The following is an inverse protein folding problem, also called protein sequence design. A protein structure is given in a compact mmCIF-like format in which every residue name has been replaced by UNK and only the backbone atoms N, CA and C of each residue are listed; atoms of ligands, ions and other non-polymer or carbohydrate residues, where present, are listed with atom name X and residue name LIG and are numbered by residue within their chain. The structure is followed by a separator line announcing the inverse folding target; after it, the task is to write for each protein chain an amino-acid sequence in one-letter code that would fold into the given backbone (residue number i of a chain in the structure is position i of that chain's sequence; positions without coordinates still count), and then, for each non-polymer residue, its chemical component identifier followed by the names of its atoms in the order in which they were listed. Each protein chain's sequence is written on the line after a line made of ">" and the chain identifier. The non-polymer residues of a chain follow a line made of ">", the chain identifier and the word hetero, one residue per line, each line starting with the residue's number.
data_IF_976878982869
#
_entry.id   IF_976878982869
#
_cell.length_a   1.000
_cell.length_b   1.000
_cell.length_c   1.000
_cell.angle_alpha   90.00
_cell.angle_beta   90.00
_cell.angle_gamma   90.00
#
_symmetry.space_group_name_H-M   'P 1'
#
loop_
_entity.id
_entity.type
_entity.pdbx_description
1 polymer ?
#
# COMPACT_ATOMS: atom_id res chain seq x y z
N UNK A 1 15.12 14.40 -16.41
CA UNK A 1 16.34 12.93 -17.47
C UNK A 1 16.13 11.56 -17.32
N UNK A 2 16.51 11.48 -18.85
CA UNK A 2 15.71 9.90 -18.79
C UNK A 2 17.63 8.92 -18.69
N UNK A 3 17.53 7.74 -17.59
CA UNK A 3 18.69 7.28 -17.25
C UNK A 3 18.39 6.19 -17.95
N UNK A 4 20.14 5.84 -18.79
CA UNK A 4 20.17 4.77 -19.39
C UNK A 4 21.00 3.69 -18.63
N UNK A 5 20.80 2.59 -18.36
CA UNK A 5 21.62 1.33 -17.40
C UNK A 5 22.09 0.60 -18.45
N UNK A 6 23.28 0.07 -18.47
CA UNK A 6 23.58 -1.43 -18.69
C UNK A 6 22.81 -2.62 -19.19
N UNK A 7 22.70 -2.99 -16.94
CA UNK A 7 21.56 -3.79 -17.17
C UNK A 7 20.00 -3.66 -16.76
N UNK A 8 19.20 -4.31 -16.94
CA UNK A 8 17.60 -3.96 -16.83
C UNK A 8 17.33 -3.74 -15.22
N UNK A 9 16.67 -2.63 -14.99
CA UNK A 9 16.50 -2.37 -13.18
C UNK A 9 15.10 -2.86 -13.68
N UNK A 10 14.73 -3.51 -12.15
CA UNK A 10 13.25 -3.74 -11.47
C UNK A 10 12.61 -2.46 -11.30
N UNK A 11 11.56 -2.27 -11.69
CA UNK A 11 10.54 -0.79 -10.41
C UNK A 11 10.84 -1.39 -9.13
N UNK A 12 10.73 -0.41 -8.07
CA UNK A 12 10.80 -0.58 -6.44
C UNK A 12 9.59 0.41 -6.20
N UNK A 13 8.59 -0.55 -5.66
CA UNK A 13 7.29 0.48 -5.01
C UNK A 13 7.09 0.02 -3.74
N UNK A 14 6.00 0.59 -2.97
CA UNK A 14 6.05 0.37 -1.51
C UNK A 14 4.94 0.37 -1.50
N UNK A 15 3.88 -0.46 -0.64
CA UNK A 15 3.06 -0.93 0.03
C UNK A 15 2.82 -0.82 1.30
N UNK A 16 1.48 0.05 1.89
CA UNK A 16 1.33 -0.03 3.00
C UNK A 16 -0.06 -0.65 3.47
N UNK A 17 -0.08 -1.36 4.51
CA UNK A 17 -1.10 -2.02 5.25
C UNK A 17 -1.52 -1.52 6.58
N UNK A 18 -2.53 -0.02 6.33
CA UNK A 18 -2.90 0.52 8.04
C UNK A 18 -4.21 0.17 8.31
N UNK A 19 -3.80 -0.70 9.58
CA UNK A 19 -4.85 -1.36 10.26
C UNK A 19 -5.35 -0.32 10.80
N UNK A 20 -7.02 -0.51 11.18
CA UNK A 20 -7.39 -0.16 12.93
C UNK A 20 -7.07 -1.49 13.50
N UNK A 21 -7.13 -0.95 15.03
CA UNK A 21 -6.33 -1.35 16.43
C UNK A 21 -8.00 -1.91 17.33
N UNK A 22 -8.65 -2.31 16.30
CA UNK A 22 -10.23 -2.38 17.49
C UNK A 22 -10.46 -3.95 16.86
N UNK A 23 -11.79 -4.63 17.58
CA UNK A 23 -12.25 -5.95 18.07
C UNK A 23 -12.42 -6.95 16.66
N UNK A 24 -12.90 -6.02 15.57
CA UNK A 24 -12.96 -6.15 13.98
C UNK A 24 -12.09 -5.29 13.27
N UNK A 25 -10.87 -5.56 13.49
CA UNK A 25 -10.14 -5.00 12.34
C UNK A 25 -10.04 -4.93 10.98
N UNK A 26 -9.94 -3.29 10.64
CA UNK A 26 -10.50 -2.96 9.29
C UNK A 26 -9.06 -2.70 8.67
N UNK A 27 -8.94 -2.44 7.03
CA UNK A 27 -8.16 -1.75 6.55
C UNK A 27 -7.81 -0.97 5.62
N UNK A 28 -7.10 -0.09 5.61
CA UNK A 28 -7.42 1.35 4.47
C UNK A 28 -6.99 0.58 3.19
N UNK A 29 -7.95 1.38 2.46
CA UNK A 29 -7.87 1.04 0.92
C UNK A 29 -7.69 2.03 0.32
N UNK A 30 -7.16 2.41 -0.94
CA UNK A 30 -7.88 3.19 -2.03
C UNK A 30 -8.26 2.60 -3.47
N UNK A 31 -9.32 3.32 -4.02
CA UNK A 31 -9.42 2.98 -5.60
C UNK A 31 -8.31 3.71 -6.61
N UNK A 32 -7.85 2.34 -7.23
CA UNK A 32 -7.33 2.86 -8.87
C UNK A 32 -7.94 3.92 -9.76
N UNK A 33 -7.46 5.02 -10.04
CA UNK A 33 -7.79 6.13 -11.01
C UNK A 33 -7.07 5.35 -12.56
N UNK A 34 -5.94 4.59 -12.46
CA UNK A 34 -5.73 4.55 -13.42
C UNK A 34 -4.98 3.13 -13.87
N UNK A 35 -5.05 2.85 -15.32
CA UNK A 35 -4.58 1.30 -15.56
C UNK A 35 -3.69 1.31 -15.00
N UNK A 36 -2.74 0.14 -14.78
CA UNK A 36 -3.68 -1.48 -14.62
C UNK A 36 -4.60 -1.10 -13.39
N UNK A 37 -6.28 -1.69 -13.24
CA UNK A 37 -7.06 -2.32 -12.55
C UNK A 37 -7.48 -1.20 -12.15
N UNK A 38 -7.84 -0.37 -12.85
CA UNK A 38 -8.78 0.87 -12.81
C UNK A 38 -9.79 0.18 -12.06
N UNK A 39 -10.41 1.43 -11.27
CA UNK A 39 -11.83 0.85 -10.15
C UNK A 39 -10.96 -0.18 -9.42
N UNK A 40 -10.14 -0.88 -9.20
CA UNK A 40 -10.43 -1.79 -8.44
C UNK A 40 -9.27 -1.21 -7.03
N UNK A 41 -9.75 -1.99 -5.77
CA UNK A 41 -9.03 -1.01 -4.91
C UNK A 41 -7.74 -1.80 -4.72
N UNK A 42 -6.91 -1.12 -3.75
CA UNK A 42 -5.37 -1.39 -3.50
C UNK A 42 -4.75 -1.15 -2.37
N UNK A 43 -4.05 -1.47 -1.46
CA UNK A 43 -2.98 -0.49 -0.47
C UNK A 43 -2.53 0.70 -1.20
N UNK A 44 -2.82 1.72 -0.32
CA UNK A 44 -1.67 3.01 -0.32
C UNK A 44 -0.07 2.19 -0.56
N UNK A 45 0.20 3.04 -1.93
CA UNK A 45 1.73 2.96 -2.44
C UNK A 45 2.09 3.26 -3.74
N UNK A 46 3.18 3.26 -4.04
CA UNK A 46 3.29 3.87 -5.07
C UNK A 46 5.15 3.66 -5.37
N UNK A 47 5.56 4.23 -6.39
CA UNK A 47 7.07 4.11 -6.83
C UNK A 47 7.79 4.57 -6.10
N UNK A 48 9.30 4.23 -5.57
CA UNK A 48 10.48 5.40 -4.55
C UNK A 48 10.43 6.37 -5.59
N UNK A 49 11.07 7.31 -5.24
CA UNK A 49 12.08 8.87 -5.99
C UNK A 49 13.52 8.17 -5.62
N UNK A 50 14.18 8.79 -6.49
CA UNK A 50 15.67 8.80 -6.34
C UNK A 50 16.20 9.10 -4.93
N UNK A 51 15.82 9.86 -4.17
CA UNK A 51 16.18 10.32 -2.96
C UNK A 51 16.08 10.20 -1.55
N UNK A 52 14.76 8.77 -1.89
CA UNK A 52 14.37 8.50 -0.47
C UNK A 52 14.51 7.05 0.06
N UNK A 53 14.62 6.98 1.16
CA UNK A 53 14.33 5.28 1.50
C UNK A 53 12.76 4.59 1.50
N UNK A 54 13.10 3.56 1.63
CA UNK A 54 11.81 2.68 1.49
C UNK A 54 10.85 3.23 2.43
N UNK A 55 11.40 3.33 4.11
CA UNK A 55 10.50 3.91 4.37
C UNK A 55 9.92 5.32 4.73
N UNK A 56 10.57 6.11 3.79
CA UNK A 56 10.21 7.72 3.48
C UNK A 56 9.72 7.80 2.59
N UNK A 57 9.33 6.86 1.53
CA UNK A 57 8.47 6.65 0.36
C UNK A 57 7.09 6.33 1.00
N UNK A 58 7.29 5.31 1.75
CA UNK A 58 5.73 4.72 2.37
C UNK A 58 5.42 5.85 3.37
N UNK A 59 6.32 6.52 3.95
CA UNK A 59 5.28 7.83 4.83
C UNK A 59 4.56 8.80 3.02
N UNK A 60 5.47 9.06 2.44
CA UNK A 60 5.11 9.95 1.50
C UNK A 60 3.81 9.89 0.95
N UNK A 61 4.01 7.96 0.02
CA UNK A 61 2.98 7.58 -0.08
C UNK A 61 1.78 8.06 0.76
N UNK A 62 1.78 6.87 1.70
CA UNK A 62 0.64 7.03 2.13
C UNK A 62 -0.18 8.38 2.75
N UNK A 63 0.82 9.50 2.93
CA UNK A 63 0.17 10.91 3.31
C UNK A 63 -0.74 11.50 1.94
N UNK A 64 -0.02 11.21 1.02
CA UNK A 64 -0.30 11.65 0.03
C UNK A 64 -1.77 11.51 -0.91
N UNK A 65 -2.05 9.95 -0.58
CA UNK A 65 -3.35 9.62 -1.02
C UNK A 65 -4.07 9.66 0.12
N UNK A 66 -3.87 9.81 1.41
CA UNK A 66 -4.94 9.63 2.67
C UNK A 66 -4.92 10.87 3.44
N UNK A 67 -3.46 11.86 3.20
CA UNK A 67 -3.64 12.56 3.81
C UNK A 67 -3.27 12.12 5.53
N UNK A 68 -2.76 10.93 5.88
CA UNK A 68 -2.44 10.25 7.10
C UNK A 68 -0.81 10.65 7.11
N UNK A 69 -0.54 10.69 8.42
CA UNK A 69 1.01 11.23 9.20
C UNK A 69 1.12 9.71 10.25
N UNK A 70 2.01 9.04 9.64
CA UNK A 70 2.17 7.83 10.37
C UNK A 70 3.72 7.46 10.45
N UNK A 71 4.40 7.77 12.16
CA UNK A 71 5.64 7.77 12.04
C UNK A 71 5.99 6.53 12.25
N UNK A 72 5.36 5.79 12.78
CA UNK A 72 6.11 4.24 13.12
C UNK A 72 5.06 3.22 11.62
N UNK A 73 6.18 3.06 10.90
CA UNK A 73 5.74 2.15 9.75
C UNK A 73 6.96 0.90 10.30
N UNK A 74 6.36 -0.11 10.28
CA UNK A 74 7.19 -1.84 10.09
C UNK A 74 6.97 -2.15 9.26
N UNK A 75 8.76 -2.89 8.53
CA UNK A 75 8.25 -3.47 7.45
C UNK A 75 7.67 -5.13 7.66
N UNK A 76 6.89 -5.29 6.58
CA UNK A 76 6.38 -6.64 6.91
C UNK A 76 7.67 -7.88 5.90
N UNK A 77 7.73 -7.78 4.60
CA UNK A 77 8.09 -8.63 3.82
C UNK A 77 8.07 -7.60 2.39
N UNK A 78 9.17 -7.99 1.43
CA UNK A 78 9.37 -7.40 0.18
C UNK A 78 9.00 -8.48 -0.63
N UNK A 79 8.40 -8.72 -1.91
CA UNK A 79 7.54 -9.09 -2.84
C UNK A 79 8.33 -9.16 -4.46
N UNK A 80 8.69 -9.80 -4.96
CA UNK A 80 9.55 -10.18 -6.28
C UNK A 80 9.23 -11.04 -7.40
N UNK A 81 7.76 -11.59 -6.82
CA UNK A 81 7.27 -12.21 -8.05
C UNK A 81 7.53 -11.86 -9.02
N UNK A 82 7.94 -12.14 -10.80
CA UNK A 82 7.97 -11.78 -12.02
C UNK A 82 6.99 -10.92 -12.76
N UNK A 83 5.78 -11.83 -12.49
CA UNK A 83 4.74 -11.39 -13.15
C UNK A 83 3.58 -10.40 -12.21
N UNK A 84 3.75 -9.45 -10.86
CA UNK A 84 3.00 -9.28 -10.03
C UNK A 84 2.41 -7.98 -10.16
N UNK A 85 2.94 -7.86 -11.48
CA UNK A 85 2.78 -6.01 -11.69
C UNK A 85 2.87 -6.01 -13.65
N UNK A 86 1.62 -6.13 -14.02
CA UNK A 86 1.28 -6.04 -15.57
C UNK A 86 2.26 -5.05 -16.02
N UNK A 87 2.85 -4.03 -15.15
CA UNK A 87 3.61 -2.76 -16.05
C UNK A 87 4.96 -3.45 -16.30
N UNK A 88 5.70 -4.74 -15.70
CA UNK A 88 7.00 -4.99 -15.82
C UNK A 88 7.76 -5.59 -14.82
N UNK A 89 8.64 -5.94 -14.73
CA UNK A 89 9.50 -6.73 -13.60
C UNK A 89 9.43 -5.23 -12.00
N UNK A 90 8.67 -5.64 -11.56
CA UNK A 90 8.65 -4.76 -10.26
C UNK A 90 8.86 -5.27 -9.09
N UNK A 91 9.45 -4.80 -7.90
CA UNK A 91 9.34 -5.35 -6.44
C UNK A 91 9.30 -3.95 -5.59
N UNK A 92 8.14 -4.65 -4.75
CA UNK A 92 7.51 -4.26 -3.38
C UNK A 92 7.76 -4.46 -2.28
N UNK A 93 8.12 -3.15 -1.67
CA UNK A 93 8.52 -3.42 0.39
C UNK A 93 6.90 -3.21 0.86
N UNK A 94 6.50 -4.35 1.72
CA UNK A 94 5.05 -3.56 2.09
C UNK A 94 5.58 -3.49 3.81
N UNK A 95 4.92 -2.39 4.09
CA UNK A 95 5.05 -1.53 5.08
C UNK A 95 3.45 -1.99 5.75
N UNK A 96 3.72 -2.12 7.50
CA UNK A 96 2.58 -1.97 7.81
C UNK A 96 1.98 -1.60 9.21
N UNK A 97 0.83 -0.81 9.94
CA UNK A 97 1.06 -0.29 11.28
C UNK A 97 -0.27 -0.26 11.67
N UNK A 98 -0.87 -0.09 12.90
CA UNK A 98 -2.07 -0.36 13.64
C UNK A 98 -2.28 1.13 14.37
N UNK A 99 -3.39 1.67 13.85
CA UNK A 99 -4.15 2.93 14.34
C UNK A 99 -5.31 2.76 15.53
N UNK A 100 -5.42 3.92 16.07
CA UNK A 100 -6.91 3.89 16.81
C UNK A 100 -7.85 4.43 16.01
N UNK A 101 -9.11 3.94 16.33
CA UNK A 101 -10.19 4.45 15.07
C UNK A 101 -10.57 5.66 15.55
N UNK A 102 -10.31 6.35 16.36
CA UNK A 102 -9.99 7.80 16.47
C UNK A 102 -9.49 8.55 15.31
N UNK A 103 -7.88 8.07 15.19
CA UNK A 103 -6.74 8.59 14.16
C UNK A 103 -7.36 8.14 12.66
N UNK A 104 -8.05 7.14 12.98
CA UNK A 104 -8.69 6.44 11.29
C UNK A 104 -9.60 7.49 10.71
N UNK A 105 -10.60 7.77 12.06
CA UNK A 105 -12.41 9.18 11.22
C UNK A 105 -11.76 10.43 10.56
N UNK A 106 -9.65 10.36 10.72
CA UNK A 106 -9.30 11.34 9.99
C UNK A 106 -9.20 11.03 8.95
N UNK A 107 -9.24 10.20 8.11
CA UNK A 107 -8.63 10.02 6.88
C UNK A 107 -9.36 10.46 5.72
N UNK A 108 -9.59 11.88 5.06
CA UNK A 108 -9.95 12.05 4.42
C UNK A 108 -9.48 11.76 3.06
N UNK A 109 -10.09 11.62 2.00
CA UNK A 109 -9.60 11.53 0.50
C UNK A 109 -9.07 12.73 0.01
N UNK A 110 -7.66 12.70 -0.35
CA UNK A 110 -7.38 14.40 -0.73
C UNK A 110 -8.39 14.71 -1.79
N UNK A 111 -8.13 15.83 -2.09
CA UNK A 111 -9.17 16.41 -3.70
C UNK A 111 -9.04 15.92 -4.75
N UNK A 112 -7.39 14.85 -4.85
CA UNK A 112 -7.17 14.58 -6.19
C UNK A 112 -7.03 12.88 -5.91
N UNK A 113 -7.15 12.51 -4.81
CA UNK A 113 -7.17 10.77 -4.35
C UNK A 113 -8.86 10.50 -4.65
N UNK A 114 -8.19 9.16 -5.70
CA UNK A 114 -9.26 8.60 -5.90
C UNK A 114 -10.26 8.19 -4.07
N UNK A 115 -11.31 7.29 -4.20
CA UNK A 115 -12.05 7.15 -2.88
C UNK A 115 -10.73 5.97 -1.60
N UNK A 116 -10.75 6.89 -0.35
CA UNK A 116 -9.88 6.09 0.64
C UNK A 116 -11.47 5.59 1.17
N UNK A 117 -11.11 4.30 2.10
CA UNK A 117 -12.28 3.56 3.14
C UNK A 117 -11.20 2.73 3.60
N UNK A 118 -12.15 2.40 4.69
CA UNK A 118 -11.69 1.23 5.92
C UNK A 118 -13.01 0.20 5.85
N UNK A 119 -11.88 -1.16 4.83
CA UNK A 119 -12.80 -2.35 4.80
C UNK A 119 -12.46 -3.26 6.08
N UNK A 120 -13.57 -4.05 6.55
CA UNK A 120 -13.53 -5.47 7.52
C UNK A 120 -12.33 -6.30 6.58
N UNK A 121 -11.39 -6.79 7.56
CA UNK A 121 -10.55 -8.01 6.75
C UNK A 121 -11.45 -9.19 6.47
N UNK A 122 -12.69 -9.38 6.74
CA UNK A 122 -13.47 -10.61 6.11
C UNK A 122 -14.89 -10.29 5.15
N UNK A 123 -14.32 -8.84 4.97
CA UNK A 123 -15.25 -8.37 3.76
C UNK A 123 -14.37 -7.41 2.93
N UNK A 124 -13.19 -7.84 2.40
CA UNK A 124 -12.49 -7.41 1.24
C UNK A 124 -13.41 -7.08 -0.45
N UNK A 125 -12.89 -6.11 -0.89
CA UNK A 125 -13.01 -6.20 -2.37
C UNK A 125 -12.34 -6.57 -3.02
N UNK A 126 -12.31 -6.59 -4.55
CA UNK A 126 -11.16 -7.39 -5.06
C UNK A 126 -10.08 -6.43 -5.20
N UNK A 127 -9.11 -7.16 -4.87
CA UNK A 127 -7.77 -6.25 -4.76
C UNK A 127 -6.67 -6.24 -6.61
N UNK A 128 -6.05 -4.88 -6.61
CA UNK A 128 -5.37 -4.89 -7.61
C UNK A 128 -4.15 -6.16 -7.39
N UNK A 129 -3.57 -6.49 -8.47
CA UNK A 129 -2.23 -7.06 -8.07
C UNK A 129 -2.17 -7.96 -7.54
N UNK A 130 -1.08 -8.39 -7.04
CA UNK A 130 -1.18 -9.72 -5.75
C UNK A 130 -1.33 -9.15 -4.16
N UNK A 131 -2.54 -8.11 -3.76
CA UNK A 131 -2.58 -7.41 -2.87
C UNK A 131 -3.78 -8.36 -2.29
N UNK A 132 -4.69 -9.48 -2.60
CA UNK A 132 -5.14 -10.32 -1.92
C UNK A 132 -4.17 -11.46 -1.32
N UNK A 133 -3.34 -11.67 -2.28
CA UNK A 133 -2.56 -12.61 -1.55
C UNK A 133 -1.20 -12.27 -0.61
N UNK A 134 -1.22 -11.01 -0.64
CA UNK A 134 -0.40 -9.85 0.59
C UNK A 134 -1.54 -10.31 1.90
N UNK A 135 -2.73 -10.00 1.75
CA UNK A 135 -3.43 -9.86 2.90
C UNK A 135 -4.01 -10.76 3.46
N UNK A 136 -3.99 -12.07 3.23
CA UNK A 136 -3.85 -13.26 3.36
C UNK A 136 -2.68 -14.10 3.58
N UNK A 137 -1.35 -13.78 3.50
CA UNK A 137 -0.29 -13.46 4.43
C UNK A 137 -0.25 -12.98 5.56
N UNK A 138 -0.65 -11.55 5.46
CA UNK A 138 -0.92 -11.02 6.91
C UNK A 138 -2.03 -11.74 7.56
N UNK A 139 -2.96 -11.66 7.60
CA UNK A 139 -3.78 -12.72 8.03
C UNK A 139 -3.24 -14.49 8.74
N UNK A 140 -2.27 -15.00 8.17
CA UNK A 140 -1.46 -15.99 9.13
C UNK A 140 -0.40 -15.56 9.70
N UNK A 141 -0.18 -14.55 9.71
CA UNK A 141 0.80 -13.62 10.43
C UNK A 141 0.46 -13.03 11.80
N UNK A 142 -0.73 -13.07 11.56
CA UNK A 142 -1.05 -12.27 12.63
C UNK A 142 -0.99 -10.56 13.17
N UNK A 143 -0.52 -10.40 12.15
CA UNK A 143 -0.01 -8.91 11.95
C UNK A 143 -0.77 -7.58 12.83
N UNK A 144 -2.12 -7.92 12.05
CA UNK A 144 -2.71 -6.84 12.50
C UNK A 144 -3.98 -6.99 13.96
N UNK A 145 -3.61 -8.42 14.92
CA UNK A 145 -3.73 -8.49 16.35
C UNK A 145 -2.77 -7.87 17.15
#
# INVERSE_FOLDING_TARGET
>A
MTYSYKYPRPAVTVDIMLFTNETDPKVLLIERKNPPFQGNWAFPGGFIEPDETLEDAAKRELKEETGMMIHNLEQFKTYSEPNRDPRGRTISTVFYAKITPDLASRVSAGDDAAKADWFLLEKLPDLAFDHQKIINEAKINKIFK
#
